data_IF_283758344014
#
_entry.id   IF_283758344014
#
_cell.length_a   1.000
_cell.length_b   1.000
_cell.length_c   1.000
_cell.angle_alpha   90.00
_cell.angle_beta   90.00
_cell.angle_gamma   90.00
#
_symmetry.space_group_name_H-M   'P 1'
#
loop_
_entity.id
_entity.type
_entity.pdbx_description
1 polymer ?
#
# COMPACT_ATOMS: atom_id res chain seq x y z
N UNK A 1 -4.81 8.13 17.79
CA UNK A 1 -3.96 9.31 17.12
C UNK A 1 -2.94 9.41 16.79
N UNK A 2 -2.21 8.47 17.40
CA UNK A 2 -0.70 9.19 16.54
C UNK A 2 -0.46 8.32 14.99
N UNK A 3 -1.48 8.26 14.15
CA UNK A 3 -1.26 7.51 12.58
C UNK A 3 -0.97 9.07 11.92
N UNK A 4 -2.20 10.04 12.25
CA UNK A 4 -2.61 10.67 11.87
C UNK A 4 -1.40 12.12 11.55
N UNK A 5 -0.66 11.78 12.56
CA UNK A 5 0.70 12.85 12.91
C UNK A 5 1.50 12.58 11.73
N UNK A 6 2.25 11.72 11.44
CA UNK A 6 2.94 11.34 10.51
C UNK A 6 2.59 11.58 8.68
N UNK A 7 1.61 12.02 8.55
CA UNK A 7 0.74 12.25 7.18
C UNK A 7 0.32 14.37 7.49
N UNK A 8 0.54 14.69 8.52
CA UNK A 8 0.44 16.04 8.97
C UNK A 8 1.66 16.79 7.81
N UNK A 9 0.69 17.85 7.44
CA UNK A 9 1.09 18.92 6.16
C UNK A 9 1.70 17.76 4.68
N UNK A 10 1.95 16.69 5.03
CA UNK A 10 2.24 16.32 3.82
C UNK A 10 1.56 16.05 3.05
N UNK A 11 1.47 16.14 1.16
CA UNK A 11 0.95 15.85 -0.17
C UNK A 11 1.40 14.49 -0.51
N UNK A 12 0.67 13.09 -0.37
CA UNK A 12 0.35 11.86 -1.01
C UNK A 12 0.39 11.89 -2.56
N UNK A 13 1.01 11.62 -3.22
CA UNK A 13 0.78 11.20 -4.37
C UNK A 13 0.15 9.75 -5.11
N UNK A 14 -0.57 8.84 -5.59
CA UNK A 14 -1.32 7.78 -5.78
C UNK A 14 -0.83 7.92 -7.58
N UNK A 15 -0.06 6.74 -8.00
CA UNK A 15 0.19 6.23 -9.43
C UNK A 15 -0.66 5.27 -9.84
N UNK A 16 -1.89 5.21 -10.38
CA UNK A 16 -2.31 4.20 -10.77
C UNK A 16 -3.59 3.95 -9.81
N UNK A 17 -5.13 4.85 -10.30
CA UNK A 17 -6.22 4.61 -9.57
C UNK A 17 -6.97 3.30 -10.04
N UNK A 18 -6.31 2.12 -9.67
CA UNK A 18 -6.62 0.92 -10.15
C UNK A 18 -7.35 0.74 -8.77
N UNK A 19 -8.18 -0.96 -8.15
CA UNK A 19 -8.58 -1.14 -7.08
C UNK A 19 -8.12 -0.92 -5.84
N UNK A 20 -6.18 -1.57 -5.50
CA UNK A 20 -5.92 -0.64 -4.82
C UNK A 20 -5.39 0.20 -4.52
N UNK A 21 -5.32 1.03 -5.95
CA UNK A 21 -5.12 2.66 -5.39
C UNK A 21 -6.24 3.41 -4.75
N UNK A 22 -7.29 3.49 -5.43
CA UNK A 22 -8.58 3.85 -4.75
C UNK A 22 -8.69 2.92 -3.30
N UNK A 23 -8.39 1.90 -2.99
CA UNK A 23 -8.74 1.41 -1.71
C UNK A 23 -8.12 2.06 -0.38
N UNK A 24 -6.17 2.68 -0.84
CA UNK A 24 -5.35 3.34 -0.26
C UNK A 24 -6.14 5.05 -0.07
N UNK A 25 -6.69 5.68 -1.20
CA UNK A 25 -7.28 6.70 -1.21
C UNK A 25 -8.35 7.05 -0.52
N UNK A 26 -9.25 6.04 -0.46
CA UNK A 26 -10.39 6.16 0.66
C UNK A 26 -9.79 5.45 1.75
N UNK A 27 -9.26 4.70 2.15
CA UNK A 27 -8.86 4.64 3.58
C UNK A 27 -8.09 5.90 3.95
N UNK A 28 -7.43 6.39 3.36
CA UNK A 28 -6.81 7.92 3.96
C UNK A 28 -7.99 9.13 4.40
N UNK A 29 -8.80 8.85 2.78
CA UNK A 29 -9.99 10.12 3.48
C UNK A 29 -10.71 9.47 4.77
N UNK A 30 -11.07 8.12 4.71
CA UNK A 30 -11.66 8.20 5.66
C UNK A 30 -11.25 8.33 7.45
N UNK A 31 -10.23 8.01 7.33
CA UNK A 31 -9.03 8.80 8.16
C UNK A 31 -8.94 9.85 8.84
N UNK A 32 -9.70 10.47 7.84
CA UNK A 32 -9.55 11.85 8.08
C UNK A 32 -8.04 12.69 7.60
N UNK A 33 -7.75 12.13 6.21
CA UNK A 33 -6.79 12.92 5.48
C UNK A 33 -7.77 13.87 4.65
N UNK A 34 -7.40 15.19 4.41
CA UNK A 34 -7.68 16.05 3.62
C UNK A 34 -8.01 15.78 2.33
N UNK A 35 -8.77 15.94 1.26
CA UNK A 35 -9.11 15.53 -0.34
C UNK A 35 -7.94 16.30 -1.12
N UNK A 36 -7.82 17.57 -0.35
CA UNK A 36 -6.88 18.81 -1.09
C UNK A 36 -5.09 18.02 -0.65
N UNK A 37 -5.34 17.39 -0.06
CA UNK A 37 -3.61 17.05 -0.23
C UNK A 37 -3.42 14.94 -0.61
N UNK A 38 -4.53 14.86 -1.28
CA UNK A 38 -4.46 13.88 -2.28
C UNK A 38 -4.60 14.44 -3.56
N UNK A 39 -3.06 13.66 -3.84
CA UNK A 39 -3.31 13.75 -5.71
C UNK A 39 -2.89 12.36 -6.61
N UNK A 40 -3.66 12.39 -7.39
CA UNK A 40 -3.29 10.94 -7.90
C UNK A 40 -3.80 10.88 -9.56
N UNK A 41 -2.67 9.99 -10.28
CA UNK A 41 -2.95 9.88 -11.91
C UNK A 41 -3.54 8.21 -11.96
N UNK A 42 -4.63 8.36 -13.10
CA UNK A 42 -4.44 7.12 -14.27
C UNK A 42 -5.16 7.55 -15.41
N UNK A 43 -4.81 6.96 -16.47
CA UNK A 43 -4.95 7.18 -18.01
C UNK A 43 -6.41 7.14 -18.42
N UNK A 44 -7.31 6.07 -17.44
CA UNK A 44 -8.42 5.87 -17.77
C UNK A 44 -9.63 7.10 -17.04
N UNK A 45 -10.34 7.53 -18.09
CA UNK A 45 -11.15 8.13 -17.35
C UNK A 45 -12.27 7.79 -16.40
N UNK A 46 -12.88 6.86 -16.76
CA UNK A 46 -13.80 6.25 -15.61
C UNK A 46 -13.34 5.70 -14.28
N UNK A 47 -11.77 5.63 -13.90
CA UNK A 47 -11.65 5.37 -12.85
C UNK A 47 -10.67 6.75 -12.31
N UNK A 48 -10.62 7.60 -12.81
CA UNK A 48 -10.67 9.36 -12.36
C UNK A 48 -11.62 9.95 -11.18
N UNK A 49 -13.06 9.84 -12.05
CA UNK A 49 -14.46 10.45 -11.88
C UNK A 49 -14.99 9.80 -10.33
N UNK A 50 -14.56 8.22 -10.59
CA UNK A 50 -15.01 8.40 -8.94
C UNK A 50 -14.11 9.04 -7.85
N UNK A 51 -13.17 9.22 -7.64
CA UNK A 51 -12.11 9.92 -6.71
C UNK A 51 -12.26 11.67 -6.54
N UNK A 52 -12.36 11.81 -8.42
CA UNK A 52 -12.75 13.64 -8.56
C UNK A 52 -14.00 13.84 -7.49
N UNK A 53 -15.20 13.02 -7.56
CA UNK A 53 -16.26 13.52 -6.83
C UNK A 53 -15.87 13.41 -5.36
N UNK A 54 -14.91 12.38 -4.74
CA UNK A 54 -14.60 12.51 -3.25
C UNK A 54 -13.29 13.86 -2.93
N UNK A 55 -13.48 14.80 -4.30
CA UNK A 55 -12.47 16.01 -3.90
C UNK A 55 -10.88 15.65 -4.50
N UNK A 56 -10.67 14.90 -4.24
CA UNK A 56 -9.26 14.22 -5.01
C UNK A 56 -8.72 14.83 -6.22
N UNK A 57 -7.50 15.83 -6.54
CA UNK A 57 -6.83 16.11 -7.49
C UNK A 57 -6.26 14.72 -8.69
N UNK A 58 -7.25 14.81 -9.69
CA UNK A 58 -6.70 13.28 -10.49
C UNK A 58 -6.33 14.12 -11.97
N UNK A 59 -5.39 13.59 -12.24
CA UNK A 59 -4.67 13.75 -13.20
C UNK A 59 -4.53 12.63 -14.30
N UNK A 60 -4.73 13.06 -15.56
CA UNK A 60 -3.99 11.59 -16.47
C UNK A 60 -2.84 11.59 -16.48
N UNK A 61 -2.23 12.19 -16.53
CA UNK A 61 -0.26 12.09 -16.84
C UNK A 61 -0.11 12.09 -14.68
N UNK A 62 1.07 11.27 -15.26
CA UNK A 62 1.89 11.09 -13.96
C UNK A 62 2.74 12.46 -13.14
N UNK A 63 3.11 13.07 -14.05
CA UNK A 63 4.35 14.42 -13.89
C UNK A 63 4.09 15.32 -12.76
N UNK A 64 2.44 15.27 -13.30
CA UNK A 64 2.24 16.65 -11.42
C UNK A 64 1.74 16.06 -11.13
N UNK A 65 1.58 14.77 -10.55
CA UNK A 65 1.18 13.90 -9.35
C UNK A 65 2.91 13.70 -8.42
N UNK A 66 3.59 13.20 -9.40
CA UNK A 66 4.94 12.83 -8.88
C UNK A 66 5.63 14.59 -8.55
N UNK A 67 5.44 15.70 -9.30
CA UNK A 67 5.83 16.88 -8.51
C UNK A 67 5.23 17.66 -7.45
N UNK A 68 4.14 17.11 -7.02
CA UNK A 68 3.68 17.67 -5.64
C UNK A 68 3.75 16.59 -4.76
N UNK A 69 3.74 15.51 -4.87
CA UNK A 69 3.87 13.94 -3.73
C UNK A 69 5.17 14.43 -2.66
N UNK A 70 4.90 14.49 -1.51
CA UNK A 70 5.83 14.37 -0.77
C UNK A 70 5.90 12.72 -0.62
N UNK A 71 5.15 12.04 -0.42
CA UNK A 71 4.83 10.73 -0.24
C UNK A 71 4.46 10.37 -1.81
N UNK A 72 4.80 9.41 -2.48
CA UNK A 72 4.42 8.65 -4.03
C UNK A 72 4.17 7.53 -3.48
N UNK A 73 2.82 6.69 -3.68
CA UNK A 73 2.87 5.82 -3.72
C UNK A 73 2.83 5.22 -5.72
N UNK A 74 3.37 4.00 -5.63
CA UNK A 74 3.07 3.68 -7.17
C UNK A 74 2.19 2.29 -6.92
N UNK A 75 1.15 2.38 -7.28
CA UNK A 75 0.03 1.58 -7.13
C UNK A 75 -0.63 1.09 -8.95
N UNK A 76 0.45 0.76 -10.18
CA UNK A 76 0.38 0.26 -11.01
C UNK A 76 1.15 -1.42 -10.79
N UNK A 77 0.39 -2.31 -12.04
CA UNK A 77 0.83 -3.38 -12.65
C UNK A 77 2.50 -3.47 -12.70
N UNK A 78 2.72 -4.57 -12.12
CA UNK A 78 4.16 -4.84 -11.92
C UNK A 78 5.19 -4.73 -13.58
N UNK A 79 4.21 -4.82 -14.75
CA UNK A 79 4.94 -5.07 -16.22
C UNK A 79 5.06 -3.48 -16.70
N UNK A 80 4.54 -2.28 -15.66
CA UNK A 80 4.09 -1.09 -16.28
C UNK A 80 5.50 -0.43 -15.63
N UNK A 81 5.76 -0.71 -14.42
CA UNK A 81 7.00 -0.46 -13.30
C UNK A 81 8.35 -0.05 -14.03
N UNK A 82 8.68 -0.48 -14.81
CA UNK A 82 10.10 -0.18 -15.66
C UNK A 82 9.96 0.96 -15.82
N UNK A 83 8.72 1.13 -17.15
CA UNK A 83 8.57 2.46 -18.31
C UNK A 83 8.11 3.88 -16.95
N UNK A 84 7.21 3.52 -15.92
CA UNK A 84 6.94 4.21 -14.38
C UNK A 84 8.19 5.04 -13.79
N UNK A 85 9.31 3.85 -13.77
CA UNK A 85 9.98 4.19 -12.74
C UNK A 85 11.16 5.49 -13.72
N UNK A 86 11.46 4.98 -14.51
CA UNK A 86 12.36 6.02 -16.22
C UNK A 86 11.60 7.13 -16.02
N UNK A 87 10.75 7.11 -16.18
CA UNK A 87 9.28 8.32 -16.39
C UNK A 87 9.86 9.55 -15.12
N UNK A 88 9.06 8.76 -13.97
CA UNK A 88 9.63 9.57 -12.94
C UNK A 88 11.13 9.97 -12.41
N UNK A 89 12.14 9.44 -13.01
CA UNK A 89 13.02 9.74 -12.45
C UNK A 89 13.88 11.37 -12.54
N UNK A 90 13.15 11.92 -13.55
CA UNK A 90 13.49 13.64 -13.36
C UNK A 90 13.02 14.12 -12.44
N UNK A 91 11.63 13.51 -11.87
CA UNK A 91 10.72 14.60 -10.58
C UNK A 91 10.93 13.62 -9.21
N UNK A 92 11.54 12.99 -9.10
CA UNK A 92 11.74 12.38 -7.63
C UNK A 92 12.92 12.92 -6.95
N UNK A 93 14.23 13.35 -7.87
CA UNK A 93 15.60 13.75 -7.44
C UNK A 93 15.48 15.01 -7.02
N UNK A 94 15.81 15.57 -6.16
CA UNK A 94 16.05 16.99 -5.95
C UNK A 94 15.63 18.00 -6.76
N UNK A 95 13.92 18.42 -6.09
CA UNK A 95 13.41 19.39 -6.52
C UNK A 95 13.92 20.87 -6.39
N UNK A 96 13.36 22.02 -7.32
CA UNK A 96 13.12 23.38 -7.25
C UNK A 96 12.45 23.70 -6.62
N UNK A 97 12.41 24.58 -5.33
CA UNK A 97 11.39 25.32 -4.73
C UNK A 97 10.05 25.76 -5.53
N UNK A 98 10.51 25.73 -6.28
CA UNK A 98 9.59 26.97 -7.44
C UNK A 98 8.23 26.29 -8.39
N UNK A 99 7.62 24.93 -7.25
CA UNK A 99 6.35 24.53 -7.75
C UNK A 99 5.37 25.86 -7.13
N UNK A 100 4.62 25.97 -8.46
CA UNK A 100 3.39 27.08 -7.72
C UNK A 100 2.29 26.46 -6.48
N UNK A 101 2.59 25.84 -6.12
CA UNK A 101 1.84 24.77 -4.84
C UNK A 101 2.38 25.87 -3.09
N UNK A 102 3.51 26.58 -3.30
CA UNK A 102 4.14 27.38 -2.38
C UNK A 102 3.82 28.52 -2.71
N UNK A 103 3.76 29.32 -3.76
CA UNK A 103 3.47 30.64 -4.07
C UNK A 103 3.10 31.71 -2.77
N UNK A 104 2.25 30.76 -1.80
CA UNK A 104 1.75 32.29 -0.54
C UNK A 104 2.67 31.92 0.86
N UNK A 105 3.33 31.19 0.88
CA UNK A 105 4.28 31.62 2.25
C UNK A 105 5.30 32.37 2.09
N UNK A 106 6.08 32.36 0.66
CA UNK A 106 7.47 33.34 0.31
C UNK A 106 7.24 34.41 0.06
N UNK A 107 6.54 34.70 -0.28
CA UNK A 107 5.77 36.24 -0.02
C UNK A 107 5.83 37.26 1.26
N UNK A 108 5.48 36.86 2.77
CA UNK A 108 5.15 37.30 3.59
C UNK A 108 6.94 37.53 4.48
N UNK A 109 7.55 36.30 3.97
CA UNK A 109 8.93 36.50 4.98
C UNK A 109 9.71 37.93 4.15
N UNK A 110 9.81 38.08 3.35
CA UNK A 110 10.51 39.23 2.48
C UNK A 110 9.79 40.70 2.19
N UNK A 111 8.61 40.52 3.07
CA UNK A 111 8.01 42.29 3.26
C UNK A 111 7.97 42.49 4.67
N UNK A 112 8.95 41.55 5.81
CA UNK A 112 9.23 42.45 7.01
C UNK A 112 10.87 42.46 7.25
N UNK A 113 11.85 42.95 6.18
CA UNK A 113 12.63 43.20 5.87
C UNK A 113 13.02 44.26 5.69
N UNK A 114 12.21 44.80 4.95
CA UNK A 114 12.52 46.10 4.93
C UNK A 114 12.02 48.40 5.12
N UNK A 115 12.21 47.61 6.95
CA UNK A 115 12.52 48.86 7.44
C UNK A 115 13.65 49.00 8.51
N UNK A 116 14.70 49.30 7.89
CA UNK A 116 15.72 49.95 8.72
C UNK A 116 16.71 50.44 7.70
N UNK A 117 17.06 51.63 8.10
CA UNK A 117 17.68 52.87 7.65
C UNK A 117 19.43 52.65 7.14
N UNK A 118 19.69 53.59 6.74
CA UNK A 118 20.83 53.53 5.41
C UNK A 118 22.10 53.66 6.17
N UNK A 119 23.92 53.28 6.33
CA UNK A 119 24.78 53.90 6.59
C UNK A 119 25.60 53.27 5.59
N UNK A 120 26.66 53.70 5.04
CA UNK A 120 27.47 54.15 4.51
C UNK A 120 28.84 53.04 4.16
N UNK A 121 29.02 52.99 2.64
CA UNK A 121 29.52 52.32 1.82
C UNK A 121 31.21 52.06 2.40
N UNK A 122 31.45 50.59 2.28
CA UNK A 122 33.02 50.88 1.50
C UNK A 122 32.73 49.23 1.01
N UNK A 123 33.40 50.12 -0.73
CA UNK A 123 33.61 49.14 -1.70
C UNK A 123 34.95 47.95 -1.37
N UNK A 124 34.63 46.81 -2.16
CA UNK A 124 35.53 45.96 -1.84
C UNK A 124 34.80 44.81 -2.82
N UNK A 125 35.48 44.93 -4.24
CA UNK A 125 35.72 44.57 -5.25
C UNK A 125 35.66 43.04 -5.27
N UNK A 126 34.99 41.62 -5.28
CA UNK A 126 35.39 40.33 -5.31
C UNK A 126 34.10 39.78 -5.85
N UNK A 127 34.23 39.68 -7.10
CA UNK A 127 33.39 38.85 -7.88
C UNK A 127 33.77 37.20 -7.57
N UNK A 128 32.50 36.95 -6.81
CA UNK A 128 32.18 35.05 -6.37
C UNK A 128 31.25 35.07 -7.38
N UNK A 129 30.77 34.48 -8.71
CA UNK A 129 29.50 34.45 -8.87
C UNK A 129 28.50 33.54 -7.75
N UNK A 130 27.53 34.17 -7.86
CA UNK A 130 26.04 34.04 -6.90
C UNK A 130 26.26 32.77 -7.64
N UNK A 131 26.28 31.47 -6.67
CA UNK A 131 25.29 30.14 -6.76
C UNK A 131 24.31 30.41 -6.32
N UNK A 132 23.18 31.08 -6.93
CA UNK A 132 22.26 31.39 -6.48
C UNK A 132 21.07 29.92 -6.19
N UNK A 133 21.28 29.50 -4.59
CA UNK A 133 20.86 28.70 -4.16
C UNK A 133 19.35 28.83 -3.86
N UNK A 134 18.91 28.04 -5.18
CA UNK A 134 17.89 27.51 -5.40
C UNK A 134 17.10 26.43 -4.73
N UNK A 135 16.92 27.09 -3.27
CA UNK A 135 16.62 25.91 -2.41
C UNK A 135 15.78 24.60 -2.98
N UNK A 136 16.24 23.59 -2.37
CA UNK A 136 15.84 22.07 -3.27
C UNK A 136 14.85 21.40 -2.24
N UNK A 137 13.74 21.09 -2.43
CA UNK A 137 12.98 20.10 -1.66
C UNK A 137 13.14 18.81 -1.94
N UNK A 138 13.60 18.21 -0.42
CA UNK A 138 13.79 16.64 -0.40
C UNK A 138 13.14 15.72 -1.23
N UNK A 139 13.55 14.57 -1.74
CA UNK A 139 12.81 14.07 -2.51
C UNK A 139 12.02 13.08 -1.76
N UNK A 140 10.95 12.84 -2.38
CA UNK A 140 9.64 12.34 -1.90
C UNK A 140 10.10 10.61 -1.58
N UNK A 141 9.20 10.17 -0.37
CA UNK A 141 9.47 8.91 -0.22
C UNK A 141 8.65 8.30 -1.11
N UNK A 142 9.09 7.01 -2.13
CA UNK A 142 8.43 6.13 -2.47
C UNK A 142 8.08 5.01 -2.41
N UNK A 143 7.00 4.64 -2.32
CA UNK A 143 6.52 3.57 -2.08
C UNK A 143 5.97 2.72 -3.11
N UNK A 144 6.44 1.20 -3.61
CA UNK A 144 6.04 0.01 -4.46
C UNK A 144 5.01 -0.55 -3.83
N UNK A 145 3.93 -0.63 -4.14
CA UNK A 145 2.96 -1.74 -4.15
C UNK A 145 2.48 -2.73 -5.11
N UNK A 146 3.85 -2.60 -6.12
CA UNK A 146 3.88 -4.04 -7.04
C UNK A 146 4.35 -5.32 -6.62
N UNK A 147 3.62 -6.31 -6.65
CA UNK A 147 3.94 -7.73 -6.90
C UNK A 147 5.46 -8.00 -7.86
N UNK A 148 6.28 -8.53 -7.07
CA UNK A 148 7.93 -8.82 -8.04
C UNK A 148 8.75 -7.65 -7.85
N UNK A 149 8.44 -6.63 -7.62
CA UNK A 149 9.24 -5.19 -7.75
C UNK A 149 10.28 -5.03 -6.10
N UNK A 150 11.30 -5.62 -6.48
CA UNK A 150 11.75 -5.88 -5.23
C UNK A 150 12.48 -4.32 -4.89
N UNK A 151 13.31 -4.14 -3.32
CA UNK A 151 13.60 -3.08 -3.25
C UNK A 151 14.78 -2.47 -3.35
N UNK A 152 15.56 -3.41 -4.07
CA UNK A 152 17.19 -3.37 -4.79
C UNK A 152 16.54 -2.74 -6.06
N UNK A 153 15.20 -2.86 -7.14
CA UNK A 153 14.91 -2.98 -8.18
C UNK A 153 14.82 -0.90 -8.03
N UNK A 154 13.87 -0.78 -7.14
CA UNK A 154 13.47 0.85 -6.90
C UNK A 154 15.07 1.22 -6.22
N UNK A 155 15.66 1.35 -5.70
CA UNK A 155 16.60 1.77 -5.35
C UNK A 155 18.18 2.12 -6.05
N UNK A 156 17.62 1.09 -7.18
CA UNK A 156 18.92 1.14 -8.50
C UNK A 156 18.24 2.18 -9.53
N UNK A 157 17.03 2.14 -9.87
CA UNK A 157 16.19 2.71 -10.59
C UNK A 157 16.05 4.40 -10.07
N UNK A 158 16.10 4.37 -8.71
CA UNK A 158 15.83 5.95 -8.39
C UNK A 158 16.49 5.99 -7.03
N UNK A 159 18.15 6.19 -8.01
CA UNK A 159 19.16 6.93 -6.79
C UNK A 159 19.45 8.28 -5.96
N UNK A 160 19.17 8.25 -4.58
CA UNK A 160 18.64 8.91 -3.50
C UNK A 160 17.76 8.99 -3.44
N UNK A 161 16.98 8.61 -3.51
CA UNK A 161 15.41 8.64 -3.28
C UNK A 161 15.39 7.40 -1.98
N UNK A 162 14.32 8.15 -0.92
CA UNK A 162 14.49 6.85 0.19
C UNK A 162 12.54 6.16 -0.51
N UNK A 163 13.13 4.89 -0.34
CA UNK A 163 11.89 4.25 -1.15
C UNK A 163 11.81 3.15 0.01
N UNK A 164 9.99 1.90 -0.37
CA UNK A 164 9.43 1.71 0.46
C UNK A 164 9.23 0.37 -0.19
N UNK A 165 9.52 -1.11 -0.17
CA UNK A 165 8.09 -1.73 -0.71
C UNK A 165 7.32 -2.06 0.27
N UNK A 166 5.92 -2.38 -0.05
CA UNK A 166 4.89 -3.13 0.95
C UNK A 166 3.89 -3.92 -0.45
N UNK A 167 3.57 -5.05 0.40
CA UNK A 167 3.26 -5.89 0.04
C UNK A 167 1.33 -6.21 0.34
N UNK A 168 0.54 -5.24 0.52
CA UNK A 168 -0.95 -5.44 0.65
C UNK A 168 -1.84 -6.65 0.26
N UNK A 169 -3.18 -6.98 0.55
CA UNK A 169 -3.74 -7.42 0.18
C UNK A 169 -5.54 -7.00 -0.18
N UNK A 170 -5.75 -7.57 -0.76
CA UNK A 170 -7.12 -7.15 -1.43
C UNK A 170 -8.09 -6.90 -0.54
N UNK A 171 -8.42 -7.38 0.73
CA UNK A 171 -9.34 -6.76 1.91
C UNK A 171 -9.16 -5.61 2.36
N UNK A 172 -8.05 -4.75 1.99
CA UNK A 172 -7.25 -3.64 2.47
C UNK A 172 -8.93 -2.41 1.89
N UNK A 173 -9.59 -2.72 0.54
CA UNK A 173 -10.91 -2.47 -0.21
C UNK A 173 -11.90 -2.03 0.85
N UNK A 174 -11.72 -3.01 2.29
CA UNK A 174 -13.12 -3.01 2.76
C UNK A 174 -12.61 -2.92 4.36
N UNK A 175 -10.79 -2.14 4.75
CA UNK A 175 -10.19 -1.79 5.87
C UNK A 175 -10.22 -3.04 6.63
N UNK A 176 -9.88 -4.45 5.86
CA UNK A 176 -9.41 -5.41 6.61
C UNK A 176 -8.26 -6.14 5.99
N UNK A 177 -7.36 -4.76 5.15
CA UNK A 177 -6.03 -5.57 4.52
C UNK A 177 -5.08 -5.72 5.73
N UNK A 178 -4.63 -6.24 5.20
CA UNK A 178 -2.96 -6.97 5.83
C UNK A 178 -1.85 -6.17 4.94
N UNK A 179 -0.85 -5.55 5.10
CA UNK A 179 0.08 -5.23 4.48
C UNK A 179 1.89 -5.54 5.30
N UNK A 180 2.70 -6.06 4.64
CA UNK A 180 3.72 -6.25 4.85
C UNK A 180 4.92 -5.08 4.57
N UNK A 181 5.27 -4.38 4.83
CA UNK A 181 6.31 -3.61 4.23
C UNK A 181 8.21 -3.52 4.45
N UNK A 182 9.19 -3.20 3.74
CA UNK A 182 10.25 -2.93 4.12
C UNK A 182 10.69 -1.71 3.88
N UNK A 183 12.16 -1.19 4.22
CA UNK A 183 12.43 -0.04 4.07
C UNK A 183 13.74 -0.07 3.26
N UNK A 184 14.00 0.81 1.92
CA UNK A 184 15.16 1.04 1.49
C UNK A 184 16.33 2.03 2.55
N UNK A 185 17.34 1.73 1.79
CA UNK A 185 18.59 2.32 3.14
C UNK A 185 18.49 3.37 3.19
N UNK A 186 18.03 4.31 2.55
CA UNK A 186 17.89 5.95 2.97
C UNK A 186 16.41 5.99 3.46
N UNK A 187 15.60 5.30 3.92
CA UNK A 187 14.31 5.37 4.31
C UNK A 187 14.82 5.16 6.21
N UNK A 188 14.17 6.47 6.65
CA UNK A 188 14.43 5.94 8.07
C UNK A 188 13.43 6.17 9.05
N UNK A 189 13.11 6.13 10.38
CA UNK A 189 12.03 6.18 11.22
C UNK A 189 10.91 7.05 10.68
N UNK A 190 10.76 8.25 10.22
CA UNK A 190 9.93 9.05 10.05
C UNK A 190 9.00 8.44 8.49
N UNK A 191 9.99 7.76 7.92
CA UNK A 191 9.29 6.97 6.35
C UNK A 191 8.70 5.75 7.10
N UNK A 192 8.89 5.21 7.98
CA UNK A 192 8.33 4.09 8.75
C UNK A 192 6.93 4.77 9.06
N UNK A 193 7.33 5.82 9.98
CA UNK A 193 5.76 5.90 10.45
C UNK A 193 4.83 6.21 9.19
N UNK A 194 5.38 6.99 7.76
CA UNK A 194 4.64 7.54 7.13
C UNK A 194 3.97 6.34 6.69
N UNK A 195 4.85 5.29 6.38
CA UNK A 195 3.87 3.62 5.59
C UNK A 195 2.85 2.95 6.91
N UNK A 196 3.29 3.31 7.87
CA UNK A 196 2.50 2.36 9.07
C UNK A 196 1.22 3.45 8.51
N UNK A 197 0.91 4.88 8.24
CA UNK A 197 -0.07 5.91 8.57
C UNK A 197 -1.14 5.29 7.46
N UNK A 198 -0.43 5.18 6.30
CA UNK A 198 -1.21 5.16 5.10
C UNK A 198 -1.37 3.74 5.13
N UNK A 199 -0.63 2.56 4.78
CA UNK A 199 -1.61 1.37 5.15
C UNK A 199 -2.39 1.05 6.24
N UNK A 200 -2.27 1.83 7.73
CA UNK A 200 -2.88 1.17 8.38
C UNK A 200 -4.22 1.87 8.55
N UNK A 201 -4.76 2.49 7.75
CA UNK A 201 -5.59 3.36 7.23
C UNK A 201 -6.57 2.28 6.37
N UNK A 202 -6.15 0.71 5.89
CA UNK A 202 -6.96 0.16 5.30
C UNK A 202 -6.74 -1.62 6.01
N UNK A 203 -5.76 -1.77 7.18
CA UNK A 203 -5.67 -2.44 8.00
C UNK A 203 -4.60 -2.90 8.95
N UNK A 204 -4.42 -3.43 8.77
CA UNK A 204 -2.83 -4.14 9.74
C UNK A 204 -1.47 -3.75 8.93
N UNK A 205 -0.64 -3.54 9.77
CA UNK A 205 0.81 -3.48 8.99
C UNK A 205 1.95 -4.20 9.78
N UNK A 206 2.80 -4.49 8.84
CA UNK A 206 3.71 -5.34 10.03
C UNK A 206 5.56 -4.73 8.76
N UNK A 207 6.51 -4.95 9.43
CA UNK A 207 7.53 -4.99 8.75
C UNK A 207 8.15 -5.92 9.31
N UNK A 208 8.84 -6.30 7.69
CA UNK A 208 9.79 -7.80 7.69
C UNK A 208 10.75 -7.77 6.93
N UNK A 209 11.77 -8.41 6.78
CA UNK A 209 13.20 -8.82 5.88
C UNK A 209 12.39 -8.82 5.13
N UNK A 210 12.95 -8.51 3.72
CA UNK A 210 12.39 -8.73 1.68
C UNK A 210 12.70 -10.27 1.92
N UNK A 211 13.28 -10.91 2.35
CA UNK A 211 13.30 -12.12 1.88
C UNK A 211 12.26 -13.11 2.41
N UNK A 212 11.22 -12.55 3.41
CA UNK A 212 10.20 -13.00 3.42
C UNK A 212 8.79 -12.74 2.47
N UNK A 213 8.98 -11.88 1.69
CA UNK A 213 8.11 -11.27 1.01
C UNK A 213 6.97 -12.14 0.63
N UNK A 214 8.21 -12.83 -0.22
CA UNK A 214 7.51 -14.58 -1.18
C UNK A 214 6.53 -15.36 -0.59
N UNK A 215 6.96 -15.43 0.98
CA UNK A 215 5.63 -16.08 1.83
C UNK A 215 4.67 -15.31 2.28
N UNK A 216 4.79 -14.05 2.34
CA UNK A 216 3.57 -13.27 2.32
C UNK A 216 2.20 -12.90 1.51
N UNK A 217 3.68 -13.16 0.44
CA UNK A 217 2.60 -13.08 -1.14
C UNK A 217 1.76 -13.97 -0.79
N UNK A 218 2.40 -15.56 -1.11
CA UNK A 218 1.59 -16.42 -0.83
C UNK A 218 0.46 -16.82 -0.01
N UNK A 219 0.81 -16.37 1.53
CA UNK A 219 0.19 -16.44 2.58
C UNK A 219 -1.49 -15.25 2.34
N UNK A 220 -0.65 -14.15 2.23
CA UNK A 220 -1.66 -13.10 2.69
C UNK A 220 -2.14 -12.50 1.17
N UNK A 221 -0.99 -12.24 0.18
CA UNK A 221 -1.23 -11.85 -1.13
C UNK A 221 -2.54 -12.86 -2.08
N UNK A 222 -2.47 -13.57 -2.06
CA UNK A 222 -2.85 -14.68 -2.72
C UNK A 222 -4.41 -15.58 -1.83
N UNK A 223 -3.66 -15.30 -0.35
CA UNK A 223 -4.95 -15.35 0.63
C UNK A 223 -6.57 -15.61 0.17
N UNK A 224 -7.30 -14.50 0.02
CA UNK A 224 -8.50 -13.62 -0.12
C UNK A 224 -9.15 -14.60 -1.47
N UNK A 225 -8.27 -15.09 -2.24
CA UNK A 225 -8.31 -16.31 -3.72
C UNK A 225 -8.97 -17.29 -2.79
N UNK A 226 -7.94 -18.07 -1.67
CA UNK A 226 -8.12 -19.47 -1.00
C UNK A 226 -9.73 -19.09 -0.18
N UNK A 227 -9.32 -17.99 0.30
CA UNK A 227 -10.76 -18.40 1.54
C UNK A 227 -12.34 -18.02 0.28
N UNK A 228 -12.05 -17.75 -0.67
CA UNK A 228 -13.35 -17.64 -2.34
C UNK A 228 -13.95 -18.18 -2.49
N UNK A 229 -12.89 -19.52 -2.92
CA UNK A 229 -12.45 -20.87 -3.32
C UNK A 229 -13.28 -21.95 -1.87
N UNK A 230 -12.29 -21.99 -0.85
CA UNK A 230 -13.46 -22.61 0.16
C UNK A 230 -14.70 -22.26 0.63
N UNK A 231 -15.23 -20.47 -0.02
CA UNK A 231 -16.96 -20.56 0.23
C UNK A 231 -17.34 -21.03 -1.23
N UNK A 232 -16.90 -20.92 -2.54
CA UNK A 232 -17.47 -21.41 -3.03
C UNK A 232 -17.59 -23.10 -3.07
N UNK A 233 -16.70 -23.54 -2.73
CA UNK A 233 -16.76 -25.14 -2.87
C UNK A 233 -18.08 -25.43 -1.82
N UNK A 234 -18.04 -24.71 -0.33
CA UNK A 234 -18.80 -24.79 0.86
C UNK A 234 -20.27 -25.19 0.53
N UNK A 235 -20.40 -23.49 -0.14
CA UNK A 235 -21.98 -23.14 -0.98
C UNK A 235 -22.63 -24.48 -2.02
N UNK A 236 -21.73 -24.94 -2.71
CA UNK A 236 -22.15 -25.72 -3.50
C UNK A 236 -21.90 -27.13 -2.58
N UNK A 237 -21.52 -27.92 -1.71
CA UNK A 237 -21.93 -29.01 -1.05
C UNK A 237 -23.26 -28.82 -0.06
N UNK A 238 -23.18 -27.91 0.19
CA UNK A 238 -24.37 -26.94 1.12
C UNK A 238 -25.41 -27.44 0.11
N UNK A 239 -25.68 -26.93 -1.15
CA UNK A 239 -26.72 -27.56 -2.36
C UNK A 239 -26.58 -28.84 -2.15
N UNK A 240 -25.85 -29.51 -2.40
CA UNK A 240 -25.75 -31.10 -2.76
C UNK A 240 -26.40 -31.68 -1.60
N UNK A 241 -26.63 -31.35 -0.55
CA UNK A 241 -27.21 -31.70 0.79
C UNK A 241 -28.78 -31.00 1.14
N UNK A 242 -29.29 -30.77 -0.23
CA UNK A 242 -30.51 -29.48 -0.39
C UNK A 242 -30.92 -28.39 0.17
N UNK A 243 -29.92 -27.73 0.61
CA UNK A 243 -30.51 -26.47 1.01
C UNK A 243 -30.60 -25.32 -0.22
N UNK A 244 -31.59 -24.65 0.23
CA UNK A 244 -32.19 -23.92 -1.44
C UNK A 244 -30.44 -22.68 -1.55
N UNK A 245 -30.47 -22.50 -2.74
CA UNK A 245 -29.11 -21.51 -3.25
C UNK A 245 -29.03 -20.48 -2.26
N UNK A 246 -30.06 -19.58 -1.42
CA UNK A 246 -29.99 -18.17 -1.06
C UNK A 246 -29.34 -18.78 0.58
N UNK A 247 -30.15 -19.75 0.67
CA UNK A 247 -30.09 -20.49 2.71
C UNK A 247 -28.48 -21.21 2.27
N UNK A 248 -27.91 -21.84 1.70
CA UNK A 248 -26.77 -22.23 1.15
C UNK A 248 -25.54 -20.86 1.70
N UNK A 249 -26.16 -20.28 0.80
CA UNK A 249 -24.66 -18.67 0.57
C UNK A 249 -25.06 -17.94 2.40
N UNK A 250 -26.39 -17.68 2.73
CA UNK A 250 -26.21 -17.25 3.94
C UNK A 250 -25.49 -17.75 5.08
N UNK A 251 -26.27 -19.27 5.29
CA UNK A 251 -24.92 -19.87 5.86
C UNK A 251 -23.94 -20.45 6.00
N UNK A 252 -23.40 -20.43 5.04
CA UNK A 252 -21.68 -20.65 4.76
C UNK A 252 -20.97 -19.24 4.91
N UNK A 253 -21.37 -18.13 4.24
CA UNK A 253 -20.82 -16.69 4.77
C UNK A 253 -20.76 -16.26 5.87
N UNK A 254 -21.96 -16.59 7.00
CA UNK A 254 -22.05 -15.87 8.18
C UNK A 254 -21.58 -17.24 8.99
N UNK A 255 -21.32 -18.69 8.75
CA UNK A 255 -20.53 -18.67 9.45
C UNK A 255 -19.15 -18.50 9.45
N UNK A 256 -18.52 -18.60 8.37
CA UNK A 256 -17.27 -18.13 8.38
C UNK A 256 -16.89 -16.56 8.82
N UNK A 257 -17.39 -15.79 8.61
CA UNK A 257 -16.72 -14.45 9.26
C UNK A 257 -17.54 -14.62 10.67
N UNK A 258 -18.69 -15.38 11.86
CA UNK A 258 -18.57 -15.73 12.86
C UNK A 258 -17.37 -16.31 13.46
N UNK A 259 -16.72 -17.49 13.15
CA UNK A 259 -16.05 -18.16 13.00
C UNK A 259 -14.39 -17.34 12.88
N UNK A 260 -14.20 -16.46 12.55
CA UNK A 260 -12.77 -15.42 12.63
C UNK A 260 -12.86 -14.61 13.45
N UNK A 261 -14.43 -14.22 13.43
CA UNK A 261 -14.39 -13.03 14.61
C UNK A 261 -14.35 -13.76 16.09
N UNK A 262 -14.57 -15.03 16.48
CA UNK A 262 -14.28 -15.67 17.62
C UNK A 262 -12.77 -16.18 17.81
N UNK A 263 -11.90 -16.78 16.54
CA UNK A 263 -10.60 -16.55 16.72
C UNK A 263 -9.92 -15.12 16.82
N UNK A 264 -10.19 -13.87 15.76
CA UNK A 264 -9.81 -12.84 16.32
C UNK A 264 -9.96 -12.36 18.55
N UNK A 265 -11.33 -12.61 18.51
CA UNK A 265 -11.82 -12.21 20.09
C UNK A 265 -11.05 -12.73 21.24
N UNK A 266 -10.40 -14.10 21.56
CA UNK A 266 -10.01 -14.78 22.34
C UNK A 266 -8.36 -15.40 22.09
N UNK A 267 -7.70 -15.23 22.57
CA UNK A 267 -6.33 -15.71 22.63
C UNK A 267 -6.29 -17.57 22.68
N UNK A 268 -7.47 -18.07 22.31
CA UNK A 268 -7.51 -19.71 21.96
C UNK A 268 -6.79 -19.89 20.43
N UNK A 269 -5.97 -20.66 20.32
CA UNK A 269 -5.52 -21.77 19.28
C UNK A 269 -6.41 -22.42 18.71
N UNK A 270 -6.32 -22.07 16.99
CA UNK A 270 -7.32 -23.16 16.03
C UNK A 270 -7.44 -24.65 16.93
N UNK A 271 -6.96 -24.97 16.88
CA UNK A 271 -7.27 -26.54 17.52
C UNK A 271 -7.91 -26.63 18.86
N UNK A 272 -8.02 -25.27 19.83
CA UNK A 272 -8.57 -25.24 21.00
C UNK A 272 -10.30 -25.16 20.69
N UNK A 273 -10.43 -24.29 19.49
CA UNK A 273 -11.77 -24.12 19.28
C UNK A 273 -12.31 -25.23 18.23
N UNK A 274 -11.55 -26.26 17.29
CA UNK A 274 -11.97 -27.49 16.74
C UNK A 274 -12.77 -28.40 18.05
N UNK A 275 -12.14 -28.51 18.98
CA UNK A 275 -12.14 -29.33 20.18
C UNK A 275 -13.24 -29.25 20.57
N UNK A 276 -13.85 -27.66 21.02
CA UNK A 276 -15.18 -26.85 21.13
C UNK A 276 -16.41 -27.03 20.99
N UNK A 277 -16.11 -27.53 19.52
CA UNK A 277 -17.10 -27.63 18.60
C UNK A 277 -17.42 -28.78 18.22
N UNK A 278 -16.68 -29.77 18.06
CA UNK A 278 -16.29 -31.37 17.97
C UNK A 278 -16.65 -32.14 18.98
N UNK A 279 -17.98 -32.74 18.90
CA UNK A 279 -18.39 -33.55 20.06
C UNK A 279 -18.46 -35.29 19.76
N UNK A 280 -17.74 -36.10 20.24
CA UNK A 280 -17.27 -37.47 20.48
C UNK A 280 -18.11 -38.08 19.67
N UNK A 281 -18.00 -38.61 18.47
CA UNK A 281 -19.02 -39.41 17.66
C UNK A 281 -20.02 -38.40 16.79
N UNK A 282 -19.89 -37.16 16.63
CA UNK A 282 -20.82 -35.98 16.64
C UNK A 282 -20.56 -35.88 14.48
N UNK A 283 -21.68 -34.91 14.32
CA UNK A 283 -21.17 -34.75 12.56
C UNK A 283 -20.19 -33.84 12.44
N UNK A 284 -19.26 -32.97 13.42
CA UNK A 284 -18.04 -32.76 13.04
C UNK A 284 -17.46 -33.43 13.23
N UNK A 285 -16.96 -34.57 14.06
CA UNK A 285 -16.14 -35.48 13.97
C UNK A 285 -16.08 -35.73 13.20
N UNK A 286 -17.04 -36.48 12.10
CA UNK A 286 -17.45 -37.34 10.90
C UNK A 286 -16.82 -36.75 9.93
N UNK A 287 -17.19 -35.33 10.00
CA UNK A 287 -16.97 -34.27 8.57
C UNK A 287 -15.36 -34.42 8.94
N UNK A 288 -14.85 -33.72 10.00
CA UNK A 288 -13.45 -33.41 10.11
C UNK A 288 -12.20 -35.09 9.74
N UNK A 289 -12.93 -36.18 10.05
CA UNK A 289 -12.18 -37.36 9.62
C UNK A 289 -12.28 -37.29 8.22
N UNK A 290 -13.50 -36.60 7.31
CA UNK A 290 -13.35 -36.42 5.68
C UNK A 290 -12.45 -36.55 5.23
N UNK A 291 -11.90 -34.74 5.67
CA UNK A 291 -10.93 -33.74 5.63
C UNK A 291 -9.61 -34.20 5.63
N UNK A 292 -9.72 -35.01 7.11
CA UNK A 292 -7.98 -35.39 7.07
C UNK A 292 -7.91 -36.65 5.98
N UNK A 293 -8.64 -37.84 5.93
CA UNK A 293 -8.41 -38.91 5.14
C UNK A 293 -7.52 -38.08 3.86
N UNK A 294 -8.91 -37.23 3.26
CA UNK A 294 -8.58 -35.73 2.21
C UNK A 294 -7.17 -35.64 1.96
N UNK A 295 -6.86 -35.45 3.18
CA UNK A 295 -5.02 -34.81 2.99
C UNK A 295 -5.27 -33.27 2.77
N UNK A 296 -6.64 -32.91 3.79
CA UNK A 296 -6.67 -31.22 3.10
C UNK A 296 -5.11 -30.28 3.52
N UNK A 297 -4.77 -30.82 4.59
CA UNK A 297 -3.85 -29.86 5.29
C UNK A 297 -2.23 -29.81 4.36
N UNK A 298 -1.73 -31.29 4.43
CA UNK A 298 -0.74 -31.35 3.24
C UNK A 298 -1.28 -30.51 1.72
N UNK A 299 -2.06 -30.27 1.14
CA UNK A 299 -2.71 -29.95 0.44
C UNK A 299 -2.72 -28.46 0.37
N UNK A 300 -2.60 -27.67 1.15
CA UNK A 300 -2.63 -26.56 1.73
C UNK A 300 -1.44 -25.85 1.56
N UNK A 301 -0.12 -26.95 2.05
CA UNK A 301 1.23 -26.43 2.55
C UNK A 301 1.72 -26.87 1.14
N UNK A 302 1.32 -27.36 0.20
CA UNK A 302 1.58 -27.91 -1.25
C UNK A 302 1.20 -26.43 -2.25
N UNK A 303 0.20 -26.19 -1.96
CA UNK A 303 -0.42 -24.98 -2.46
C UNK A 303 0.52 -23.35 -2.33
N UNK A 304 0.42 -23.22 -0.96
CA UNK A 304 1.34 -22.19 -0.28
C UNK A 304 2.88 -21.95 -0.97
N UNK A 305 3.46 -23.52 -0.66
CA UNK A 305 4.56 -23.30 -1.38
C UNK A 305 4.84 -23.21 -2.93
N UNK A 306 3.78 -23.88 -3.54
CA UNK A 306 3.46 -23.51 -4.82
C UNK A 306 3.58 -21.85 -5.27
N UNK A 307 2.95 -21.39 -4.37
CA UNK A 307 2.91 -19.73 -5.12
C UNK A 307 3.80 -19.09 -4.26
N UNK A 308 4.63 -19.45 -3.05
CA UNK A 308 5.69 -18.53 -2.32
C UNK A 308 6.79 -19.08 -3.97
N UNK A 309 6.63 -19.94 -4.48
CA UNK A 309 7.93 -20.18 -5.38
C UNK A 309 7.51 -19.24 -7.02
N UNK A 310 6.12 -19.29 -7.07
CA UNK A 310 5.96 -18.40 -8.90
C UNK A 310 5.84 -16.91 -8.07
N UNK A 311 6.17 -16.28 -6.87
CA UNK A 311 6.11 -14.92 -6.39
C UNK A 311 8.05 -14.56 -6.81
N UNK A 312 8.90 -15.71 -6.13
CA UNK A 312 10.15 -15.49 -6.49
C UNK A 312 10.53 -15.75 -8.17
N UNK A 313 9.61 -16.52 -8.78
CA UNK A 313 10.16 -16.71 -10.47
C UNK A 313 9.59 -15.32 -10.90
N UNK A 314 8.78 -14.34 -10.61
CA UNK A 314 8.26 -13.23 -11.00
C UNK A 314 8.87 -11.95 -10.49
N UNK A 315 9.54 -11.94 -9.30
CA UNK A 315 10.87 -11.27 -8.63
C UNK A 315 12.04 -11.24 -9.80
N UNK A 316 12.19 -12.83 -10.35
CA UNK A 316 13.54 -12.46 -11.13
C UNK A 316 13.16 -12.30 -12.41
N UNK A 317 12.58 -12.43 -13.16
CA UNK A 317 12.09 -11.98 -14.37
C UNK A 317 12.00 -10.20 -14.60
N UNK A 318 11.84 -9.36 -13.15
CA UNK A 318 11.82 -8.39 -13.36
C UNK A 318 13.51 -7.91 -13.01
N UNK A 319 14.17 -8.41 -13.00
CA UNK A 319 15.63 -8.03 -12.63
C UNK A 319 16.20 -8.35 -14.18
N UNK A 320 15.52 -9.36 -14.88
CA UNK A 320 16.40 -9.65 -16.01
C UNK A 320 15.99 -8.80 -17.17
N UNK A 321 14.77 -7.87 -16.77
CA UNK A 321 13.96 -6.56 -17.76
C UNK A 321 14.60 -5.86 -17.35
#
# INVERSE_FOLDING_TARGET
>A
MRRAGALRGKTVGVIGAGTMGQALIRGLLHDGMASGRIVASDPRAGARRGLTRLGVRMHAKNAPVARQADVLLLAVKPQEMRSLLQELRPWVRRRPLDSPAFGGVARDVARNRSRGRPERAQRVEGRREGNSGIARRAPPLVISIAAGITRRTLESRLPGTPVARVMPNLPATVGAGFSAFTLGRRAGPAHRAVVEAIFGAVGETVELPERLFDAVTAVSGSGPAYVFFLVHAWEGAARALGLPRAVARRAVRQTLAGSVRLLASASLEPEAWIRRVASKRGTTEAALSVLTRRRLEPAFREALRAAARRSQELSWTSRAS
#
